data_IF_954148231350
#
_entry.id   IF_954148231350
#
_cell.length_a   1.000
_cell.length_b   1.000
_cell.length_c   1.000
_cell.angle_alpha   90.00
_cell.angle_beta   90.00
_cell.angle_gamma   90.00
#
_symmetry.space_group_name_H-M   'P 1'
#
loop_
_entity.id
_entity.type
_entity.pdbx_description
1 polymer ?
#
# COMPACT_ATOMS: atom_id res chain seq x y z
N UNK A 1 64.17 -33.41 -26.19
CA UNK A 1 62.34 -32.16 -26.19
C UNK A 1 62.28 -31.66 -24.81
N UNK A 2 61.29 -31.05 -24.50
CA UNK A 2 60.46 -30.41 -23.75
C UNK A 2 60.11 -31.24 -22.52
N UNK A 3 60.32 -31.18 -21.38
CA UNK A 3 59.01 -31.23 -20.27
C UNK A 3 59.68 -31.21 -18.62
N UNK A 4 59.22 -29.96 -18.04
CA UNK A 4 59.80 -29.61 -16.99
C UNK A 4 57.76 -30.59 -15.83
N UNK A 5 58.26 -31.39 -15.06
CA UNK A 5 57.05 -31.66 -14.33
C UNK A 5 57.03 -31.00 -12.87
N UNK A 6 56.39 -29.61 -12.86
CA UNK A 6 56.50 -29.07 -11.40
C UNK A 6 55.74 -29.87 -10.66
N UNK A 7 56.52 -30.20 -9.45
CA UNK A 7 55.65 -30.85 -8.30
C UNK A 7 54.65 -29.94 -7.61
N UNK A 8 52.98 -29.99 -7.36
CA UNK A 8 52.73 -29.88 -7.08
C UNK A 8 52.47 -29.16 -5.23
N UNK A 9 52.05 -28.50 -4.77
CA UNK A 9 51.97 -27.51 -3.17
C UNK A 9 50.87 -28.31 -3.01
N UNK A 10 50.78 -29.19 -1.87
CA UNK A 10 49.44 -29.47 -1.19
C UNK A 10 49.07 -28.39 -0.34
N UNK A 11 47.56 -27.72 -0.34
CA UNK A 11 46.80 -27.27 0.34
C UNK A 11 46.03 -28.22 1.10
N UNK A 12 46.30 -28.10 2.53
CA UNK A 12 45.32 -28.87 3.22
C UNK A 12 44.69 -28.07 3.83
N UNK A 13 43.40 -28.35 3.60
CA UNK A 13 41.79 -27.61 3.98
C UNK A 13 41.83 -28.15 5.27
N UNK A 14 41.39 -27.38 6.38
CA UNK A 14 40.74 -27.68 7.45
C UNK A 14 39.18 -28.15 7.30
N UNK A 15 38.73 -29.37 7.53
CA UNK A 15 37.32 -28.92 7.43
C UNK A 15 36.63 -29.35 8.96
N UNK A 16 36.07 -28.27 9.47
CA UNK A 16 35.03 -28.43 10.67
C UNK A 16 33.59 -28.70 10.11
N UNK A 17 33.52 -29.48 11.43
CA UNK A 17 32.41 -29.97 11.52
C UNK A 17 30.97 -29.30 11.83
N UNK A 18 29.90 -29.00 11.04
CA UNK A 18 28.83 -28.26 11.62
C UNK A 18 28.40 -29.21 12.48
N UNK A 19 27.84 -28.87 12.88
CA UNK A 19 26.58 -29.49 13.93
C UNK A 19 25.30 -28.77 14.10
N UNK A 20 24.57 -29.64 13.51
CA UNK A 20 23.06 -28.88 12.93
C UNK A 20 22.25 -29.51 14.21
N UNK A 21 21.77 -28.24 15.00
CA UNK A 21 20.52 -28.57 15.99
C UNK A 21 19.27 -28.18 15.02
N UNK A 22 18.74 -29.21 14.93
CA UNK A 22 17.13 -29.17 14.81
C UNK A 22 16.44 -29.02 15.61
N UNK A 23 16.03 -27.79 16.11
CA UNK A 23 14.51 -27.57 17.45
C UNK A 23 13.43 -27.69 16.66
N UNK A 24 11.96 -28.79 16.86
CA UNK A 24 11.07 -28.30 16.14
C UNK A 24 10.18 -27.45 17.02
N UNK A 25 9.34 -26.13 16.43
CA UNK A 25 8.62 -25.46 16.98
C UNK A 25 7.48 -25.31 15.68
N UNK A 26 6.41 -26.19 16.00
CA UNK A 26 5.03 -26.06 15.68
C UNK A 26 4.62 -25.04 17.03
N UNK A 27 4.13 -23.69 16.54
CA UNK A 27 2.52 -23.74 16.85
C UNK A 27 2.24 -21.85 16.42
N UNK A 28 1.25 -22.08 15.31
CA UNK A 28 0.55 -21.08 14.76
C UNK A 28 0.36 -20.20 16.17
N UNK A 29 0.63 -18.99 16.38
CA UNK A 29 0.32 -17.93 17.12
C UNK A 29 0.76 -16.34 16.95
N UNK A 30 0.40 -15.82 15.65
CA UNK A 30 0.88 -14.70 15.61
C UNK A 30 0.38 -13.88 17.37
N UNK A 31 1.76 -13.32 17.59
CA UNK A 31 1.02 -12.33 18.84
C UNK A 31 0.60 -10.86 18.36
N UNK A 32 -0.79 -10.72 18.93
CA UNK A 32 -1.39 -9.41 18.33
C UNK A 32 -0.55 -8.11 18.80
N UNK A 33 -0.27 -7.31 17.71
CA UNK A 33 -0.02 -5.66 18.01
C UNK A 33 1.59 -5.30 19.15
N UNK A 34 2.78 -5.09 18.84
CA UNK A 34 3.17 -3.93 18.96
C UNK A 34 2.86 -2.57 18.94
N UNK A 35 2.37 -2.25 20.03
CA UNK A 35 2.21 -0.63 20.29
C UNK A 35 3.46 -0.43 20.91
N UNK A 36 3.69 0.54 19.28
CA UNK A 36 4.94 1.57 20.06
C UNK A 36 4.29 2.87 20.00
N UNK A 37 4.78 3.34 21.16
CA UNK A 37 4.39 4.40 22.03
C UNK A 37 4.74 5.73 21.00
N UNK A 38 3.90 6.36 20.50
CA UNK A 38 3.74 7.75 19.07
C UNK A 38 3.25 8.00 18.57
N UNK A 39 1.60 8.39 19.15
CA UNK A 39 0.54 8.59 18.33
C UNK A 39 0.55 7.78 17.06
N UNK A 40 0.86 6.59 17.49
CA UNK A 40 0.05 5.91 16.09
C UNK A 40 -1.36 5.57 15.37
N UNK A 41 -1.75 5.89 14.58
CA UNK A 41 -2.88 5.09 14.00
C UNK A 41 -3.43 3.80 13.93
N UNK A 42 -3.92 3.43 15.34
CA UNK A 42 -4.68 2.14 15.26
C UNK A 42 -5.03 1.67 13.57
N UNK A 43 -4.27 0.57 13.15
CA UNK A 43 -4.93 -0.23 11.75
C UNK A 43 -6.33 -0.98 12.76
N UNK A 44 -7.38 -0.74 11.75
CA UNK A 44 -8.56 -1.32 11.70
C UNK A 44 -8.46 -2.81 11.48
N UNK A 45 -9.55 -3.80 11.80
CA UNK A 45 -9.76 -5.08 11.26
C UNK A 45 -10.49 -4.54 9.58
N UNK A 46 -9.31 -5.48 9.24
CA UNK A 46 -9.23 -5.56 7.30
C UNK A 46 -11.08 -5.59 6.93
N UNK A 47 -11.34 -5.38 5.91
CA UNK A 47 -12.74 -4.88 4.97
C UNK A 47 -12.95 -6.26 4.42
N UNK A 48 -13.60 -6.92 5.35
CA UNK A 48 -14.61 -8.34 4.77
C UNK A 48 -15.34 -8.48 3.54
N UNK A 49 -15.08 -9.30 2.83
CA UNK A 49 -15.76 -9.54 1.36
C UNK A 49 -17.12 -9.43 1.32
N UNK A 50 -17.99 -8.87 0.83
CA UNK A 50 -19.43 -9.22 1.10
C UNK A 50 -20.24 -10.55 0.08
N UNK A 51 -20.71 -11.47 0.50
CA UNK A 51 -21.55 -12.59 -0.09
C UNK A 51 -23.54 -12.30 0.44
N UNK A 52 -23.86 -12.05 -0.88
CA UNK A 52 -23.61 -12.25 -2.28
C UNK A 52 -22.66 -10.33 -2.30
N UNK A 53 -22.22 -10.23 -3.68
CA UNK A 53 -21.60 -9.48 -3.89
C UNK A 53 -22.34 -7.92 -4.24
N UNK A 54 -22.30 -6.81 -3.50
CA UNK A 54 -22.79 -5.71 -3.60
C UNK A 54 -23.26 -5.72 -5.06
N UNK A 55 -24.17 -4.62 -5.52
CA UNK A 55 -23.98 -3.96 -6.04
C UNK A 55 -23.57 -2.83 -6.58
N UNK A 56 -22.98 -2.05 -8.32
CA UNK A 56 -22.99 -0.81 -8.49
C UNK A 56 -22.96 -0.32 -7.50
N UNK A 57 -24.23 0.32 -7.45
CA UNK A 57 -24.76 1.40 -6.38
C UNK A 57 -24.25 1.45 -4.89
N UNK A 58 -24.34 -0.27 -4.14
CA UNK A 58 -24.14 -0.45 -2.89
C UNK A 58 -22.49 -0.32 -2.86
N UNK A 59 -21.83 -0.48 -3.77
CA UNK A 59 -20.04 -0.43 -3.73
C UNK A 59 -19.75 1.33 -3.87
N UNK A 60 -20.74 2.04 -4.77
CA UNK A 60 -20.49 3.32 -5.02
C UNK A 60 -20.81 4.12 -3.58
N UNK A 61 -21.67 3.61 -3.17
CA UNK A 61 -21.88 4.15 -1.58
C UNK A 61 -21.02 3.68 -0.38
N UNK A 62 -20.54 2.45 -0.70
CA UNK A 62 -19.16 2.52 0.51
C UNK A 62 -18.05 3.37 -0.08
N UNK A 63 -17.63 3.23 -1.42
CA UNK A 63 -16.63 4.14 -1.97
C UNK A 63 -16.54 5.87 -1.16
N UNK A 64 -18.15 6.07 -1.16
CA UNK A 64 -18.47 7.59 -0.67
C UNK A 64 -18.11 7.52 0.91
N UNK A 65 -18.32 6.54 1.60
CA UNK A 65 -18.08 6.64 3.02
C UNK A 65 -16.69 6.42 3.14
N UNK A 66 -15.98 5.78 2.72
CA UNK A 66 -14.45 5.52 2.43
C UNK A 66 -13.99 7.30 2.09
N UNK A 67 -14.54 7.56 1.10
CA UNK A 67 -14.02 8.62 0.69
C UNK A 67 -14.21 10.06 1.45
N UNK A 68 -15.36 10.06 2.15
CA UNK A 68 -15.49 10.72 3.62
C UNK A 68 -14.92 10.43 5.12
N UNK A 69 -14.46 9.39 5.09
CA UNK A 69 -13.55 9.24 6.48
C UNK A 69 -11.85 9.87 5.94
N UNK A 70 -11.66 9.23 4.30
CA UNK A 70 -10.59 9.51 4.23
C UNK A 70 -9.74 10.74 4.09
N UNK A 71 -10.51 11.78 3.10
CA UNK A 71 -10.54 13.18 2.49
C UNK A 71 -11.01 14.36 3.11
N UNK A 72 -12.86 14.40 3.98
CA UNK A 72 -13.58 15.32 4.26
C UNK A 72 -13.15 14.89 6.01
N UNK A 73 -13.04 14.37 6.59
CA UNK A 73 -13.26 14.22 7.99
C UNK A 73 -11.34 13.58 8.59
N UNK A 74 -10.60 13.30 7.50
CA UNK A 74 -9.28 12.52 7.77
C UNK A 74 -9.43 11.39 9.01
N UNK A 75 -10.59 10.25 9.02
CA UNK A 75 -10.42 9.67 9.39
C UNK A 75 -9.55 8.59 9.44
N UNK A 76 -8.28 8.60 9.62
CA UNK A 76 -7.56 7.24 8.91
C UNK A 76 -8.20 6.03 9.29
N UNK A 77 -8.65 5.78 10.85
CA UNK A 77 -8.94 4.45 11.51
C UNK A 77 -10.15 3.82 10.59
N UNK A 78 -11.06 4.71 10.14
CA UNK A 78 -12.09 4.85 9.91
C UNK A 78 -11.75 4.45 8.10
N UNK A 79 -11.07 5.27 7.72
CA UNK A 79 -11.42 4.79 6.13
C UNK A 79 -10.39 3.54 5.62
N UNK A 80 -9.48 3.13 6.58
CA UNK A 80 -9.08 1.87 7.01
C UNK A 80 -9.71 0.05 6.74
N UNK A 81 -11.34 0.66 7.72
CA UNK A 81 -12.30 -0.80 7.55
C UNK A 81 -12.33 -0.48 6.33
N UNK A 82 -12.59 -0.25 5.02
CA UNK A 82 -13.01 -0.23 3.84
C UNK A 82 -11.80 -1.07 3.01
N UNK A 83 -10.65 -1.15 3.37
CA UNK A 83 -9.28 -1.87 3.05
C UNK A 83 -9.10 -3.07 2.86
N UNK A 84 -9.08 -3.90 2.18
CA UNK A 84 -9.11 -5.19 2.17
C UNK A 84 -7.34 -5.78 2.52
N UNK A 85 -8.00 -7.04 3.38
CA UNK A 85 -6.54 -7.53 3.66
C UNK A 85 -5.51 -8.16 2.48
N UNK A 86 -6.13 -8.59 0.70
CA UNK A 86 -5.42 -8.79 -0.21
C UNK A 86 -4.90 -7.70 -0.59
N UNK A 87 -5.11 -6.52 0.18
CA UNK A 87 -4.40 -5.19 -0.53
C UNK A 87 -2.93 -5.11 -0.90
N UNK A 88 -2.56 -4.93 -2.50
CA UNK A 88 -1.52 -5.30 -2.91
C UNK A 88 0.23 -4.98 -2.36
N UNK A 89 -0.21 -3.99 -1.67
CA UNK A 89 0.86 -3.24 -0.92
C UNK A 89 0.90 -3.56 -0.02
N UNK A 90 -0.25 -3.85 1.07
CA UNK A 90 -0.64 -4.26 2.33
C UNK A 90 -0.71 -2.61 2.78
N UNK A 91 -2.64 -2.39 4.20
CA UNK A 91 -2.43 -1.38 4.38
C UNK A 91 -1.49 -0.90 5.75
N UNK A 92 -0.54 -1.20 6.32
CA UNK A 92 0.34 -0.78 7.24
C UNK A 92 1.31 -0.10 6.70
N UNK A 93 1.97 -0.22 5.77
CA UNK A 93 2.93 0.92 4.81
C UNK A 93 2.34 2.19 4.09
N UNK A 94 0.72 1.99 4.01
CA UNK A 94 0.40 3.51 4.09
C UNK A 94 -0.15 3.82 4.95
N UNK A 95 -0.50 3.45 6.23
CA UNK A 95 -0.70 3.91 7.33
C UNK A 95 0.64 4.45 8.10
N UNK A 96 2.05 3.90 8.29
CA UNK A 96 3.36 4.41 8.51
C UNK A 96 3.17 5.96 7.81
N UNK A 97 3.59 6.01 6.72
CA UNK A 97 3.22 7.29 5.73
C UNK A 97 2.67 8.27 6.15
N UNK A 98 1.29 8.09 6.40
CA UNK A 98 0.39 8.79 6.11
C UNK A 98 0.08 9.39 8.14
N UNK A 99 -0.29 8.47 8.37
CA UNK A 99 -0.64 8.50 9.92
C UNK A 99 0.37 9.68 10.66
N UNK A 100 1.41 9.84 10.87
CA UNK A 100 2.11 11.17 11.61
C UNK A 100 1.42 12.34 11.04
N UNK A 101 1.34 12.37 9.55
CA UNK A 101 1.03 13.94 9.07
C UNK A 101 -0.14 13.58 8.98
N UNK A 102 -1.97 12.87 8.26
CA UNK A 102 -2.76 13.26 7.73
C UNK A 102 -3.13 13.86 8.09
N UNK A 103 -3.79 14.42 9.75
CA UNK A 103 -4.26 15.18 10.42
C UNK A 103 -3.98 16.74 10.21
N UNK A 104 -2.15 16.55 10.23
CA UNK A 104 -1.91 18.06 9.82
C UNK A 104 -2.44 18.87 8.66
N UNK A 105 -2.17 17.83 7.57
CA UNK A 105 -2.55 18.34 6.19
C UNK A 105 -4.22 19.02 6.01
N UNK A 106 -3.37 20.02 4.90
CA UNK A 106 -5.09 20.71 4.72
C UNK A 106 -5.20 20.05 3.46
N UNK A 107 -6.04 19.31 3.27
CA UNK A 107 -7.01 18.58 2.31
C UNK A 107 -8.35 19.56 1.88
N UNK A 108 -8.26 19.86 0.78
CA UNK A 108 -9.34 20.59 -0.01
C UNK A 108 -9.91 19.25 -1.12
N UNK A 109 -11.25 18.67 -0.87
CA UNK A 109 -11.87 17.95 -1.97
C UNK A 109 -11.87 18.35 -3.25
N UNK A 110 -11.67 18.13 -4.74
CA UNK A 110 -11.54 18.62 -5.63
C UNK A 110 -12.94 18.30 -6.19
N UNK A 111 -13.07 16.78 -6.62
CA UNK A 111 -14.21 15.69 -7.09
C UNK A 111 -13.75 14.83 -6.68
N UNK A 112 -15.45 13.51 -6.63
CA UNK A 112 -15.45 12.66 -6.42
C UNK A 112 -15.80 11.68 -7.47
N UNK A 113 -15.73 10.45 -8.06
CA UNK A 113 -16.52 9.72 -9.31
C UNK A 113 -16.61 8.18 -8.61
N UNK A 114 -17.50 7.68 -9.41
CA UNK A 114 -17.49 5.67 -9.25
C UNK A 114 -17.86 5.75 -10.42
N UNK A 115 -17.44 4.46 -10.59
CA UNK A 115 -17.69 4.01 -12.03
C UNK A 115 -17.73 2.08 -12.20
N UNK A 116 -18.05 1.50 -12.34
CA UNK A 116 -18.18 -0.02 -12.45
C UNK A 116 -17.84 -0.62 -11.06
N UNK A 117 -16.43 -1.05 -11.24
CA UNK A 117 -16.10 -1.40 -9.67
C UNK A 117 -14.39 -0.36 -9.58
N UNK A 118 -14.41 0.90 -9.65
CA UNK A 118 -13.36 1.72 -9.51
C UNK A 118 -14.29 2.66 -9.35
N UNK A 119 -13.55 3.66 -8.21
CA UNK A 119 -13.23 5.07 -7.85
C UNK A 119 -12.53 6.03 -7.88
N UNK A 120 -13.03 7.49 -8.11
CA UNK A 120 -11.55 7.98 -8.21
C UNK A 120 -11.83 9.28 -7.05
N UNK A 121 -10.82 9.95 -6.39
CA UNK A 121 -10.49 10.86 -5.46
C UNK A 121 -9.77 12.19 -6.25
N UNK A 122 -10.13 13.08 -6.32
CA UNK A 122 -9.36 14.25 -6.41
C UNK A 122 -9.39 15.49 -5.57
N UNK A 123 -8.68 15.58 -4.98
CA UNK A 123 -7.92 16.60 -3.91
C UNK A 123 -7.19 17.25 -3.93
N UNK A 124 -6.69 18.71 -3.37
CA UNK A 124 -5.65 19.41 -3.47
C UNK A 124 -5.10 19.42 -1.46
N UNK A 125 -3.60 19.21 -1.63
CA UNK A 125 -2.74 19.54 -0.03
C UNK A 125 -2.50 20.70 -0.34
N UNK A 126 -1.70 21.01 0.77
CA UNK A 126 -0.58 21.85 0.83
C UNK A 126 0.97 21.24 0.90
N UNK A 127 0.82 19.89 1.54
CA UNK A 127 2.39 19.17 1.10
C UNK A 127 2.36 18.59 -0.07
N UNK A 128 1.25 18.00 -0.55
CA UNK A 128 1.60 17.16 -2.28
C UNK A 128 0.75 17.93 -3.57
N UNK A 129 0.59 18.90 -3.20
CA UNK A 129 -0.26 19.41 -4.16
C UNK A 129 -1.56 19.10 -4.57
N UNK A 130 -1.87 18.94 -5.95
CA UNK A 130 -3.31 17.84 -6.58
C UNK A 130 -2.83 16.25 -6.57
N UNK A 131 -3.73 15.73 -5.86
CA UNK A 131 -3.61 14.22 -5.95
C UNK A 131 -4.77 13.83 -6.44
N UNK A 132 -4.38 12.75 -7.55
CA UNK A 132 -5.98 12.00 -8.04
C UNK A 132 -5.29 10.62 -7.53
N UNK A 133 -6.22 10.00 -6.96
CA UNK A 133 -6.48 8.74 -6.59
C UNK A 133 -7.26 7.82 -7.31
N UNK A 134 -7.08 6.43 -7.45
CA UNK A 134 -7.81 5.42 -8.16
C UNK A 134 -8.05 4.26 -7.02
N UNK A 135 -9.23 4.09 -6.83
CA UNK A 135 -9.20 2.64 -6.28
C UNK A 135 -10.09 1.81 -6.79
N UNK A 136 -9.88 0.79 -6.76
CA UNK A 136 -10.46 -0.29 -7.52
C UNK A 136 -11.33 -1.60 -6.48
N UNK A 137 -12.33 -1.38 -6.22
CA UNK A 137 -13.12 -2.16 -5.08
C UNK A 137 -13.39 -3.69 -5.83
N UNK A 138 -14.01 -4.42 -4.88
CA UNK A 138 -14.16 -5.89 -5.17
C UNK A 138 -14.90 -6.61 -4.62
N UNK A 139 -15.81 -6.80 -4.03
CA UNK A 139 -16.83 -6.96 -3.31
C UNK A 139 -16.69 -6.77 -2.09
N UNK A 140 -17.06 -5.23 -2.28
CA UNK A 140 -17.20 -4.05 -1.07
C UNK A 140 -16.53 -3.59 -0.65
N UNK A 141 -15.03 -4.18 -0.86
CA UNK A 141 -13.70 -3.86 0.13
C UNK A 141 -13.05 -3.07 -1.48
N UNK A 142 -12.06 -2.24 -0.98
CA UNK A 142 -11.14 -1.85 -1.68
C UNK A 142 -9.52 -2.96 -1.50
N UNK A 143 -9.27 -3.28 -2.73
CA UNK A 143 -8.35 -4.13 -3.25
C UNK A 143 -7.36 -3.74 -3.72
N UNK A 144 -7.08 -2.46 -4.07
CA UNK A 144 -5.91 -2.12 -4.93
C UNK A 144 -6.10 -0.35 -4.84
N UNK A 145 -5.05 0.26 -4.82
CA UNK A 145 -5.17 1.75 -5.19
C UNK A 145 -3.55 2.04 -5.77
N UNK A 146 -4.00 3.48 -6.62
CA UNK A 146 -2.59 3.68 -7.64
C UNK A 146 -3.06 5.62 -7.27
N UNK A 147 -2.24 6.48 -6.77
CA UNK A 147 -1.74 7.63 -6.47
C UNK A 147 -1.12 8.26 -7.77
N UNK A 148 -1.53 9.56 -8.02
CA UNK A 148 -1.01 10.50 -9.39
C UNK A 148 -1.06 11.86 -8.68
N UNK A 149 0.02 12.89 -8.70
CA UNK A 149 0.63 13.93 -8.26
C UNK A 149 0.00 14.42 -9.39
N UNK A 150 -0.50 15.46 -9.61
CA UNK A 150 -0.42 16.43 -10.97
C UNK A 150 0.71 17.62 -10.59
N UNK A 151 1.59 17.15 -11.54
CA UNK A 151 2.85 18.41 -11.06
C UNK A 151 2.50 20.18 -11.52
N UNK A 152 2.36 21.16 -10.39
CA UNK A 152 2.30 22.17 -11.30
C UNK A 152 3.54 22.09 -11.75
N UNK A 153 4.15 22.37 -13.28
CA UNK A 153 5.14 22.35 -13.48
C UNK A 153 5.92 23.91 -12.84
N UNK A 154 6.81 24.24 -13.27
CA UNK A 154 8.25 23.12 -13.10
C UNK A 154 8.75 23.79 -12.03
N UNK A 155 10.16 22.68 -11.51
CA UNK A 155 11.35 22.18 -11.80
C UNK A 155 12.39 21.20 -10.97
N UNK A 156 12.90 20.64 -11.76
CA UNK A 156 13.71 19.32 -11.21
C UNK A 156 13.15 17.97 -10.53
N UNK A 157 13.80 16.93 -11.32
CA UNK A 157 13.65 15.63 -11.06
C UNK A 157 12.54 14.87 -11.56
N UNK A 158 12.55 14.49 -12.73
CA UNK A 158 11.63 13.22 -13.59
C UNK A 158 11.72 12.31 -12.59
N UNK A 159 10.70 11.77 -12.08
CA UNK A 159 9.89 10.51 -12.52
C UNK A 159 9.08 9.70 -14.06
N UNK A 160 9.65 9.58 -15.12
CA UNK A 160 8.71 9.48 -15.89
C UNK A 160 7.63 7.71 -15.88
N UNK A 161 6.90 8.87 -15.99
CA UNK A 161 5.44 7.28 -15.97
C UNK A 161 4.67 8.14 -17.32
N UNK A 162 4.55 8.02 -18.37
CA UNK A 162 3.69 8.70 -18.99
C UNK A 162 2.77 7.88 -19.73
N UNK A 163 1.41 8.53 -18.75
CA UNK A 163 0.12 7.92 -18.93
C UNK A 163 -0.73 8.91 -18.83
N UNK A 164 -1.17 9.73 -20.34
CA UNK A 164 -2.69 10.31 -20.86
C UNK A 164 -2.89 9.06 -20.83
N UNK A 165 -3.96 8.70 -20.17
CA UNK A 165 -4.41 7.29 -20.28
C UNK A 165 -6.52 8.12 -20.08
N UNK A 166 -7.27 8.63 -20.43
CA UNK A 166 -9.12 8.72 -20.76
C UNK A 166 -9.43 9.43 -19.10
N UNK A 167 -9.21 10.66 -19.29
CA UNK A 167 -10.38 11.61 -18.66
C UNK A 167 -10.85 12.22 -19.65
N UNK A 168 -12.12 11.79 -21.07
CA UNK A 168 -12.88 11.82 -21.40
C UNK A 168 -14.07 11.12 -21.10
N UNK A 169 -15.05 12.01 -20.65
CA UNK A 169 -16.32 10.96 -20.84
C UNK A 169 -17.30 11.64 -22.11
N UNK A 170 -16.63 11.11 -23.03
CA UNK A 170 -17.52 11.07 -24.33
C UNK A 170 -16.42 10.82 -25.62
#
# INVERSE_FOLDING_TARGET
>A
MRGPSLWAIGLTLAQAPFTALALPTDTNAFPPSRVVEGGAVATPAPCQPLSPPPTEQETAARFEKFAQAFIDVKNLTEAFTYISSVYRDGPDAALDVLGPLWDTVTITPLRRTFKGDTGWLNYQTDLFGEVVDRFRLQDGCIVEHVSFRLAAFPRYCSFHVKWYIWWRTD
#
